data_IF_935294444745
#
_entry.id   IF_935294444745
#
_cell.length_a   1.000
_cell.length_b   1.000
_cell.length_c   1.000
_cell.angle_alpha   90.00
_cell.angle_beta   90.00
_cell.angle_gamma   90.00
#
_symmetry.space_group_name_H-M   'P 1'
#
loop_
_entity.id
_entity.type
_entity.pdbx_description
1 polymer ?
#
# COMPACT_ATOMS: atom_id res chain seq x y z
N UNK A 1 -10.30 10.33 -19.33
CA UNK A 1 -10.48 9.40 -18.21
C UNK A 1 -9.15 8.68 -18.46
N UNK A 2 -8.43 8.76 -17.21
CA UNK A 2 -6.89 8.59 -16.79
C UNK A 2 -6.95 6.82 -16.06
N UNK A 3 -6.15 6.51 -15.45
CA UNK A 3 -5.70 5.06 -15.55
C UNK A 3 -4.75 5.46 -13.98
N UNK A 4 -5.52 4.90 -12.75
CA UNK A 4 -4.80 5.34 -11.66
C UNK A 4 -4.20 4.02 -10.86
N UNK A 5 -2.75 4.09 -10.76
CA UNK A 5 -2.75 2.80 -9.84
C UNK A 5 -2.89 2.75 -8.76
N UNK A 6 -3.28 1.84 -7.75
CA UNK A 6 -3.72 2.24 -6.75
C UNK A 6 -3.37 1.21 -5.34
N UNK A 7 -2.04 1.36 -4.55
CA UNK A 7 -1.80 0.44 -3.36
C UNK A 7 -2.22 1.08 -2.15
N UNK A 8 -1.19 0.17 -1.07
CA UNK A 8 -1.53 0.92 0.52
C UNK A 8 -0.78 -0.24 0.89
N UNK A 9 0.11 -0.08 1.68
CA UNK A 9 0.84 -0.52 2.97
C UNK A 9 1.10 0.48 4.07
N UNK A 10 -0.23 -0.27 5.52
CA UNK A 10 -0.42 0.84 6.12
C UNK A 10 0.13 0.15 7.66
N UNK A 11 0.77 0.48 8.30
CA UNK A 11 1.51 0.21 9.66
C UNK A 11 1.77 1.46 10.14
N UNK A 12 1.03 1.83 11.77
CA UNK A 12 1.57 2.50 12.97
C UNK A 12 2.39 1.83 13.49
N UNK A 13 3.76 2.02 13.58
CA UNK A 13 4.81 1.31 14.09
C UNK A 13 5.02 2.36 15.78
N UNK A 14 5.05 1.51 16.53
CA UNK A 14 5.07 2.18 18.16
C UNK A 14 6.70 0.85 18.65
N UNK A 15 7.84 1.68 18.71
CA UNK A 15 8.68 1.07 18.69
C UNK A 15 9.22 0.53 20.04
N UNK A 16 7.96 0.68 21.27
CA UNK A 16 8.28 0.14 22.66
C UNK A 16 7.07 -1.37 22.69
N UNK A 17 6.26 -1.51 21.34
CA UNK A 17 5.41 -2.44 21.62
C UNK A 17 6.70 -3.75 21.68
N UNK A 18 6.02 -5.10 22.46
CA UNK A 18 6.66 -6.04 22.23
C UNK A 18 6.55 -6.99 21.25
N UNK A 19 5.92 -6.78 20.16
CA UNK A 19 5.75 -7.89 19.09
C UNK A 19 5.99 -7.27 17.84
N UNK A 20 6.76 -7.80 16.72
CA UNK A 20 7.23 -6.88 15.63
C UNK A 20 5.51 -7.42 14.36
N UNK A 21 5.69 -6.36 13.43
CA UNK A 21 4.41 -6.37 11.94
C UNK A 21 5.46 -7.58 11.48
N UNK A 22 5.13 -8.94 11.67
CA UNK A 22 5.24 -9.69 10.41
C UNK A 22 4.74 -9.90 9.44
N UNK A 23 4.65 -10.77 7.89
CA UNK A 23 4.59 -10.59 6.60
C UNK A 23 2.90 -11.24 7.34
N UNK A 24 2.67 -12.43 7.95
CA UNK A 24 1.29 -12.79 8.75
C UNK A 24 0.46 -11.99 9.28
N UNK A 25 1.05 -10.91 9.64
CA UNK A 25 0.31 -9.77 10.33
C UNK A 25 -0.71 -9.19 9.56
N UNK A 26 -0.31 -8.72 8.20
CA UNK A 26 -0.92 -8.13 7.17
C UNK A 26 -1.50 -9.40 6.17
N UNK A 27 -1.27 -10.82 6.08
CA UNK A 27 -2.20 -11.26 5.84
C UNK A 27 -3.31 -11.90 6.13
N UNK A 28 -3.42 -11.30 7.92
CA UNK A 28 -4.64 -11.57 8.24
C UNK A 28 -5.42 -10.37 8.78
N UNK A 29 -4.72 -8.90 8.65
CA UNK A 29 -5.44 -7.83 8.79
C UNK A 29 -5.78 -7.32 10.17
N UNK A 30 -5.52 -8.29 11.07
CA UNK A 30 -5.89 -8.09 12.64
C UNK A 30 -6.76 -7.47 13.03
N UNK A 31 -8.16 -7.06 12.08
CA UNK A 31 -9.20 -5.98 12.02
C UNK A 31 -9.29 -5.10 10.82
N UNK A 32 -8.43 -5.08 9.99
CA UNK A 32 -8.00 -4.34 8.62
C UNK A 32 -8.91 -5.84 7.67
N UNK A 33 -9.14 -5.50 6.44
CA UNK A 33 -9.35 -5.81 5.24
C UNK A 33 -7.85 -7.02 5.24
N UNK A 34 -8.10 -8.26 4.55
CA UNK A 34 -7.23 -9.11 4.73
C UNK A 34 -5.64 -7.98 2.99
N UNK A 35 -4.22 -8.78 3.32
CA UNK A 35 -3.57 -8.67 2.52
C UNK A 35 -4.12 -8.85 0.89
N UNK A 36 -4.48 -8.02 0.14
CA UNK A 36 -4.97 -8.14 -1.20
C UNK A 36 -4.86 -7.62 -2.65
N UNK A 37 -4.22 -8.24 -3.30
CA UNK A 37 -3.57 -8.26 -4.60
C UNK A 37 -4.15 -7.60 -5.93
N UNK A 38 -3.60 -6.82 -6.86
CA UNK A 38 -4.65 -6.74 -8.48
C UNK A 38 -6.37 -6.11 -8.66
N UNK A 39 -6.74 -6.54 -8.83
CA UNK A 39 -7.99 -6.12 -9.54
C UNK A 39 -9.21 -7.05 -8.17
N UNK A 40 -8.49 -7.32 -7.05
CA UNK A 40 -9.24 -7.62 -6.33
C UNK A 40 -9.25 -6.63 -4.90
N UNK A 41 -8.15 -6.14 -5.05
CA UNK A 41 -8.61 -4.63 -4.33
C UNK A 41 -9.92 -3.66 -3.70
N UNK A 42 -10.23 -3.36 -5.47
CA UNK A 42 -11.66 -2.50 -5.21
C UNK A 42 -12.46 -3.41 -4.36
N UNK A 43 -13.05 -4.31 -4.60
CA UNK A 43 -14.21 -4.82 -4.46
C UNK A 43 -13.95 -5.69 -2.74
N UNK A 44 -12.63 -5.63 -2.61
CA UNK A 44 -12.67 -5.98 -1.41
C UNK A 44 -12.40 -4.57 -0.22
N UNK A 45 -12.25 -3.56 -0.47
CA UNK A 45 -12.41 -2.37 0.12
C UNK A 45 -13.51 -1.87 -0.21
N UNK A 46 -14.24 -2.23 -1.05
CA UNK A 46 -15.81 -1.56 -1.32
C UNK A 46 -16.26 -1.19 0.25
N UNK A 47 -17.28 0.20 0.48
CA UNK A 47 -17.67 0.28 1.40
C UNK A 47 -17.18 0.13 3.08
N UNK A 48 -15.60 0.14 2.71
CA UNK A 48 -14.99 -0.09 3.97
C UNK A 48 -14.26 1.24 4.13
N UNK A 49 -14.36 2.05 5.51
CA UNK A 49 -14.36 3.14 6.04
C UNK A 49 -12.30 3.59 6.05
N UNK A 50 -12.24 3.45 5.14
CA UNK A 50 -10.30 3.36 4.83
C UNK A 50 -9.96 4.35 3.64
N UNK A 51 -8.76 5.00 3.35
CA UNK A 51 -8.17 6.44 2.72
C UNK A 51 -8.37 5.62 1.13
N UNK A 52 -7.96 4.15 1.05
CA UNK A 52 -8.02 3.63 -0.17
C UNK A 52 -9.26 3.86 -0.84
N UNK A 53 -10.17 3.14 0.21
CA UNK A 53 -11.71 3.00 -0.46
C UNK A 53 -12.67 3.93 -0.99
N UNK A 54 -12.12 4.92 -0.33
CA UNK A 54 -12.68 6.64 -0.52
C UNK A 54 -12.27 7.23 -1.79
N UNK A 55 -11.00 6.81 -2.32
CA UNK A 55 -10.30 7.17 -2.92
C UNK A 55 -10.59 6.67 -4.44
N UNK A 56 -10.72 5.26 -4.40
CA UNK A 56 -11.28 4.31 -5.30
C UNK A 56 -12.74 4.37 -5.75
N UNK A 57 -13.64 4.96 -4.79
CA UNK A 57 -15.04 5.13 -5.42
C UNK A 57 -15.15 6.49 -5.97
N UNK A 58 -14.18 7.93 -5.40
CA UNK A 58 -14.25 9.25 -5.36
C UNK A 58 -13.68 8.66 -7.49
N UNK A 59 -12.78 8.27 -7.64
CA UNK A 59 -12.23 8.01 -9.09
C UNK A 59 -12.78 7.49 -9.93
N UNK A 60 -13.89 6.57 -9.37
CA UNK A 60 -14.74 6.03 -10.53
C UNK A 60 -15.73 6.96 -10.22
N UNK A 61 -16.55 7.89 -9.58
CA UNK A 61 -17.27 8.62 -9.61
C UNK A 61 -16.99 9.78 -10.69
N UNK A 62 -15.28 9.75 -11.05
CA UNK A 62 -15.26 11.21 -12.25
C UNK A 62 -14.89 10.46 -13.10
N UNK A 63 -15.05 9.01 -13.40
CA UNK A 63 -14.91 8.61 -14.21
C UNK A 63 -13.27 7.91 -15.39
N UNK A 64 -12.41 7.68 -13.85
CA UNK A 64 -11.56 7.21 -14.06
C UNK A 64 -11.57 5.64 -13.84
N UNK A 65 -10.14 4.93 -14.74
CA UNK A 65 -10.17 3.70 -14.32
C UNK A 65 -9.07 3.75 -12.93
N UNK A 66 -9.52 2.63 -12.49
CA UNK A 66 -8.16 2.10 -10.99
C UNK A 66 -8.14 0.95 -11.42
N UNK A 67 -6.21 0.74 -10.80
CA UNK A 67 -5.50 -0.76 -11.26
C UNK A 67 -5.44 -1.19 -9.77
N UNK A 68 -5.39 -2.04 -9.53
CA UNK A 68 -4.91 -2.68 -8.52
C UNK A 68 -3.72 -3.05 -8.29
N UNK A 69 -3.06 -2.56 -7.01
CA UNK A 69 -1.13 -3.05 -7.07
C UNK A 69 -1.40 -4.55 -5.74
N UNK A 70 -1.30 -3.44 -4.56
CA UNK A 70 -1.00 -4.30 -3.63
C UNK A 70 -1.85 -3.42 -2.23
N UNK A 71 -2.77 -3.96 -1.33
CA UNK A 71 -3.08 -3.08 -0.39
C UNK A 71 -3.15 -3.81 1.35
N UNK A 72 -2.72 -3.78 2.29
CA UNK A 72 -2.84 -4.41 3.27
C UNK A 72 -2.18 -3.35 4.32
N UNK A 73 -2.86 -4.00 5.52
CA UNK A 73 -2.87 -3.11 6.81
C UNK A 73 -2.38 -4.39 7.80
N UNK A 74 -1.83 -3.81 8.68
CA UNK A 74 -1.76 -4.58 10.20
C UNK A 74 -2.21 -3.58 11.44
N UNK A 75 -2.67 -4.54 12.45
CA UNK A 75 -2.20 -3.56 13.89
C UNK A 75 -1.13 -3.25 14.50
N UNK A 76 -1.52 -1.70 15.25
CA UNK A 76 -0.17 -0.69 15.90
C UNK A 76 0.64 -2.23 16.43
N UNK A 77 1.70 -1.94 16.35
CA UNK A 77 2.80 -2.72 16.75
C UNK A 77 4.22 -2.04 16.86
N UNK A 78 5.51 -2.98 16.82
CA UNK A 78 6.66 -2.43 16.88
C UNK A 78 6.58 -3.00 15.12
N UNK A 79 8.08 -2.76 14.92
CA UNK A 79 8.55 -2.60 13.93
C UNK A 79 8.30 -3.30 12.55
N UNK A 80 7.79 -3.49 11.36
CA UNK A 80 7.54 -4.03 10.43
C UNK A 80 8.37 -5.00 10.07
N UNK A 81 8.72 -6.12 9.86
CA UNK A 81 9.86 -7.21 9.42
C UNK A 81 10.40 -6.51 8.48
N UNK A 82 11.79 -6.91 8.08
CA UNK A 82 12.57 -6.99 6.65
C UNK A 82 11.70 -7.93 5.91
N UNK A 83 11.28 -8.62 6.04
CA UNK A 83 10.31 -9.57 5.23
C UNK A 83 8.99 -9.26 5.16
N UNK A 84 8.59 -8.75 5.53
CA UNK A 84 7.54 -8.03 5.53
C UNK A 84 7.23 -6.77 4.72
N UNK A 85 8.08 -6.32 4.96
CA UNK A 85 8.61 -4.72 3.94
C UNK A 85 8.67 -5.02 2.78
N UNK A 86 9.76 -6.55 2.71
CA UNK A 86 10.57 -6.30 1.26
C UNK A 86 9.30 -7.40 0.30
N UNK A 87 8.27 -8.03 0.69
CA UNK A 87 7.46 -9.18 0.00
C UNK A 87 6.73 -8.01 -0.51
N UNK A 88 5.59 -7.30 0.55
CA UNK A 88 4.76 -6.04 0.38
C UNK A 88 5.38 -5.15 -0.79
N UNK A 89 6.32 -4.74 -0.19
CA UNK A 89 6.96 -3.01 -0.98
C UNK A 89 7.02 -3.61 -2.39
N UNK A 90 7.82 -4.85 -2.73
CA UNK A 90 8.17 -5.24 -3.49
C UNK A 90 7.12 -5.81 -4.74
N UNK A 91 6.28 -6.19 -4.18
CA UNK A 91 4.79 -6.84 -4.84
C UNK A 91 4.19 -5.16 -5.65
N UNK A 92 3.89 -4.25 -4.64
CA UNK A 92 3.62 -2.92 -5.06
C UNK A 92 4.82 -2.46 -6.61
N UNK A 93 5.57 -2.34 -6.25
CA UNK A 93 6.48 -1.70 -7.05
C UNK A 93 6.71 -2.80 -8.60
N UNK A 94 6.49 -4.23 -8.36
CA UNK A 94 6.88 -4.75 -9.39
C UNK A 94 5.49 -4.51 -9.72
N UNK A 95 4.02 -4.88 -9.83
CA UNK A 95 2.55 -4.72 -9.91
C UNK A 95 3.02 -3.07 -10.55
N UNK A 96 3.24 -2.20 -9.81
CA UNK A 96 3.35 -1.03 -10.53
C UNK A 96 4.48 -1.05 -12.00
N UNK A 97 5.41 -1.52 -12.30
CA UNK A 97 6.30 -1.44 -13.23
C UNK A 97 5.66 -2.53 -14.28
N UNK A 98 4.89 -3.56 -14.07
CA UNK A 98 4.22 -4.64 -15.01
C UNK A 98 2.88 -3.68 -15.63
N UNK A 99 2.04 -2.82 -14.68
CA UNK A 99 1.37 -1.60 -15.19
C UNK A 99 2.01 -0.55 -16.20
N UNK A 100 2.93 0.23 -16.75
CA UNK A 100 2.91 1.26 -16.90
C UNK A 100 2.94 0.91 -18.29
N UNK A 101 2.12 1.94 -19.10
CA UNK A 101 2.02 3.39 -18.21
C UNK A 101 0.81 3.58 -17.50
N UNK A 102 1.11 4.56 -16.36
CA UNK A 102 0.18 4.90 -15.61
C UNK A 102 -0.23 6.55 -15.61
N UNK A 103 -0.93 6.83 -15.75
CA UNK A 103 -1.63 8.64 -15.05
C UNK A 103 -1.21 8.95 -14.19
N UNK A 104 -1.24 8.08 -12.77
CA UNK A 104 -1.13 8.90 -11.80
C UNK A 104 -1.07 7.40 -10.47
N UNK A 105 -0.34 7.62 -9.58
CA UNK A 105 -0.63 6.20 -8.31
C UNK A 105 -0.54 7.48 -7.11
N UNK A 106 -1.65 6.14 -6.66
CA UNK A 106 -2.29 6.39 -5.04
C UNK A 106 -1.79 5.81 -4.49
N UNK A 107 -1.26 5.89 -3.34
CA UNK A 107 -0.65 5.24 -2.19
C UNK A 107 -1.58 5.87 -0.90
N UNK A 108 -1.90 4.83 -0.19
CA UNK A 108 -2.59 3.95 1.10
C UNK A 108 -1.73 4.26 2.16
N UNK A 109 -0.92 5.61 2.71
CA UNK A 109 -0.25 4.97 3.78
C UNK A 109 -0.34 5.46 4.84
N UNK A 110 0.61 5.36 5.90
CA UNK A 110 -0.01 5.93 7.49
C UNK A 110 0.51 7.18 7.85
N UNK A 111 2.46 6.76 7.19
CA UNK A 111 3.18 8.15 7.62
C UNK A 111 3.82 7.93 8.62
N UNK A 112 3.96 6.63 9.69
CA UNK A 112 4.67 6.02 10.82
C UNK A 112 5.47 4.93 10.79
N UNK A 113 5.28 4.41 9.39
CA UNK A 113 6.00 2.80 9.30
C UNK A 113 7.72 2.97 9.97
N UNK A 114 8.17 2.42 10.88
CA UNK A 114 9.57 2.22 11.00
C UNK A 114 10.05 0.58 10.58
N UNK A 115 10.76 -0.08 10.30
CA UNK A 115 10.69 -1.76 9.82
C UNK A 115 12.39 -1.83 10.41
N UNK A 116 12.89 -2.83 10.31
CA UNK A 116 13.92 -3.73 11.13
C UNK A 116 15.26 -3.27 10.61
N UNK A 117 15.08 -2.62 9.15
CA UNK A 117 16.11 -2.01 8.73
C UNK A 117 16.03 -0.82 7.63
N UNK A 118 15.30 0.10 8.05
CA UNK A 118 14.76 1.26 7.81
C UNK A 118 14.15 2.49 8.61
N UNK A 119 14.66 3.41 8.92
CA UNK A 119 13.96 4.18 10.14
C UNK A 119 12.53 4.95 9.07
N UNK A 120 12.74 5.29 8.17
CA UNK A 120 11.67 5.76 7.30
C UNK A 120 11.29 4.44 5.99
N UNK A 121 10.51 3.66 6.48
CA UNK A 121 9.59 2.63 5.43
C UNK A 121 9.00 3.21 4.16
N UNK A 122 8.22 4.29 4.66
CA UNK A 122 7.19 4.78 3.40
C UNK A 122 8.19 5.66 2.50
N UNK A 123 9.08 6.84 3.02
CA UNK A 123 10.07 6.92 2.54
C UNK A 123 10.86 6.33 1.10
N UNK A 124 11.34 5.01 1.65
CA UNK A 124 12.13 3.68 0.64
C UNK A 124 10.93 3.52 -0.53
N UNK A 125 9.83 3.33 0.29
CA UNK A 125 8.92 2.65 -0.57
C UNK A 125 8.30 3.81 -1.79
N UNK A 126 7.96 4.94 -1.72
CA UNK A 126 8.38 6.23 -2.17
C UNK A 126 8.96 6.10 -3.45
N UNK A 127 10.53 6.11 -2.98
CA UNK A 127 11.88 6.45 -3.65
C UNK A 127 11.18 5.51 -4.67
N UNK A 128 11.07 4.10 -4.34
CA UNK A 128 11.05 2.91 -5.06
C UNK A 128 9.85 3.17 -6.41
N UNK A 129 8.79 3.50 -5.75
CA UNK A 129 7.46 3.80 -6.71
C UNK A 129 8.21 5.06 -7.51
N UNK A 130 8.56 5.88 -7.58
CA UNK A 130 9.09 7.38 -8.18
C UNK A 130 9.80 6.57 -9.14
N UNK A 131 10.91 5.42 -8.85
CA UNK A 131 11.89 5.21 -9.80
C UNK A 131 11.27 4.73 -11.38
N UNK A 132 10.52 3.64 -11.12
CA UNK A 132 9.21 3.21 -11.85
C UNK A 132 8.59 4.16 -12.89
N UNK A 133 8.20 5.48 -12.04
CA UNK A 133 7.46 6.21 -13.05
C UNK A 133 7.93 7.34 -13.12
N UNK A 134 9.17 7.38 -12.84
CA UNK A 134 9.79 9.07 -13.23
C UNK A 134 8.73 10.22 -12.77
N UNK A 135 9.50 11.23 -13.10
CA UNK A 135 9.30 12.70 -12.34
C UNK A 135 7.80 13.48 -12.55
N UNK A 136 7.41 12.73 -14.13
CA UNK A 136 6.39 13.14 -14.47
C UNK A 136 5.08 12.65 -14.09
N UNK A 137 4.74 11.58 -13.25
CA UNK A 137 3.21 10.94 -13.46
C UNK A 137 3.56 11.61 -11.64
N UNK A 138 2.08 12.16 -11.29
CA UNK A 138 1.63 12.33 -9.83
C UNK A 138 1.37 11.07 -9.32
#
# INVERSE_FOLDING_TARGET
>A
MATIAVGGFQHETNTFAPSKATFAAFEHGGGWPELTYGDRIAPRLAGANIPAAGAIEALHALGHRTLGLAWGAASPSAQVTRDAFERIGGEIVTRLAAAMPVDGVYLDLHGAMVTEHLDDGEGELLARVRRVVGARVP
#
